data_IF_073180345366
#
_entry.id   IF_073180345366
#
_cell.length_a   1.000
_cell.length_b   1.000
_cell.length_c   1.000
_cell.angle_alpha   90.00
_cell.angle_beta   90.00
_cell.angle_gamma   90.00
#
_symmetry.space_group_name_H-M   'P 1'
#
loop_
_entity.id
_entity.type
_entity.pdbx_description
1 polymer ?
#
# COMPACT_ATOMS: atom_id res chain seq x y z
N UNK A 1 -6.31 37.24 26.40
CA UNK A 1 -4.33 37.28 26.48
C UNK A 1 -4.07 36.43 26.71
N UNK A 2 -2.45 36.30 25.79
CA UNK A 2 -2.11 35.09 25.53
C UNK A 2 -1.76 34.50 27.06
N UNK A 3 -1.99 32.95 27.09
CA UNK A 3 -1.00 31.86 27.83
C UNK A 3 0.07 30.92 26.58
N UNK A 4 1.35 31.44 26.46
CA UNK A 4 1.90 30.54 25.52
C UNK A 4 2.70 29.45 26.76
N UNK A 5 1.64 28.02 26.40
CA UNK A 5 2.37 26.95 26.85
C UNK A 5 3.71 26.79 26.44
N UNK A 6 4.90 27.01 27.07
CA UNK A 6 6.13 26.17 26.81
C UNK A 6 5.99 24.73 26.30
N UNK A 7 6.83 24.17 25.13
CA UNK A 7 7.08 22.90 25.26
C UNK A 7 8.00 22.16 26.25
N UNK A 8 7.68 20.95 26.45
CA UNK A 8 8.13 20.45 27.66
C UNK A 8 9.71 20.08 27.28
N UNK A 9 10.56 20.76 27.87
CA UNK A 9 12.07 20.62 27.42
C UNK A 9 12.70 19.60 27.67
N UNK A 10 13.22 18.54 26.88
CA UNK A 10 14.59 17.86 27.30
C UNK A 10 14.47 16.75 28.52
N UNK A 11 14.06 15.54 28.28
CA UNK A 11 14.65 14.46 28.82
C UNK A 11 15.51 14.07 27.18
N UNK A 12 16.73 14.22 27.59
CA UNK A 12 17.73 13.87 27.17
C UNK A 12 18.03 12.42 27.71
N UNK A 13 17.80 11.61 26.83
CA UNK A 13 18.33 10.13 27.41
C UNK A 13 19.91 10.14 27.09
N UNK A 14 20.59 10.25 28.71
CA UNK A 14 21.78 10.70 28.68
C UNK A 14 22.86 9.95 27.58
N UNK A 15 23.79 10.64 27.04
CA UNK A 15 24.52 10.65 26.12
C UNK A 15 25.89 9.20 26.75
N UNK A 16 25.39 8.47 27.56
CA UNK A 16 26.19 7.38 28.56
C UNK A 16 26.40 5.98 27.42
N UNK A 17 25.64 5.88 26.82
CA UNK A 17 25.99 4.52 25.66
C UNK A 17 26.31 4.63 24.45
N UNK A 18 26.92 5.38 24.24
CA UNK A 18 27.42 6.16 22.55
C UNK A 18 28.57 4.89 22.39
N UNK A 19 29.10 4.37 23.15
CA UNK A 19 30.16 3.49 23.35
C UNK A 19 30.41 2.11 23.51
N UNK A 20 28.87 1.47 23.76
CA UNK A 20 29.20 0.26 24.39
C UNK A 20 28.40 -0.48 23.89
N UNK A 21 28.11 -1.28 22.40
CA UNK A 21 26.97 -1.60 22.05
C UNK A 21 27.86 -2.52 20.61
N UNK A 22 28.84 -3.45 21.00
CA UNK A 22 29.29 -3.88 19.92
C UNK A 22 28.54 -5.63 19.87
N UNK A 23 27.70 -6.02 20.78
CA UNK A 23 27.44 -7.01 21.17
C UNK A 23 25.69 -7.42 20.43
N UNK A 24 25.56 -7.91 19.04
CA UNK A 24 24.43 -8.11 18.22
C UNK A 24 23.53 -8.94 19.61
N UNK A 25 24.03 -9.54 20.14
CA UNK A 25 22.97 -10.98 20.86
C UNK A 25 22.10 -9.77 22.02
N UNK A 26 22.72 -8.70 22.63
CA UNK A 26 21.89 -8.21 23.97
C UNK A 26 21.41 -7.33 23.11
N UNK A 27 21.56 -6.56 21.45
CA UNK A 27 21.33 -5.53 21.00
C UNK A 27 19.53 -6.42 20.84
N UNK A 28 19.52 -7.56 20.07
CA UNK A 28 18.40 -8.33 19.50
C UNK A 28 17.55 -9.04 20.91
N UNK A 29 18.12 -9.21 21.86
CA UNK A 29 17.36 -9.67 22.89
C UNK A 29 16.03 -8.17 23.31
N UNK A 30 16.53 -6.93 23.69
CA UNK A 30 16.53 -5.93 24.06
C UNK A 30 14.90 -5.20 22.83
N UNK A 31 15.13 -5.32 21.52
CA UNK A 31 14.10 -5.43 20.85
C UNK A 31 13.19 -6.35 20.51
N UNK A 32 13.27 -7.77 20.97
CA UNK A 32 12.54 -8.83 21.33
C UNK A 32 11.09 -8.65 22.68
N UNK A 33 11.52 -7.86 23.63
CA UNK A 33 10.90 -7.33 24.39
C UNK A 33 10.30 -6.04 24.53
N UNK A 34 10.25 -5.32 23.36
CA UNK A 34 9.71 -4.17 23.33
C UNK A 34 7.90 -4.68 22.45
N UNK A 35 7.21 -4.08 22.61
CA UNK A 35 5.83 -4.03 21.60
C UNK A 35 6.04 -3.55 20.60
N UNK A 36 4.97 -4.01 19.92
CA UNK A 36 5.01 -3.52 18.39
C UNK A 36 4.78 -2.04 18.09
N UNK A 37 4.20 -1.13 18.39
CA UNK A 37 4.27 0.26 19.02
C UNK A 37 5.40 0.61 19.12
N UNK A 38 6.09 0.54 19.87
CA UNK A 38 7.74 0.62 21.00
C UNK A 38 8.31 0.61 19.67
N UNK A 39 8.87 -0.47 18.97
CA UNK A 39 9.17 -1.06 17.76
C UNK A 39 9.21 -0.01 16.20
N UNK A 40 7.68 0.26 16.31
CA UNK A 40 7.56 1.06 14.90
C UNK A 40 8.10 2.56 15.34
N UNK A 41 7.79 3.14 16.47
CA UNK A 41 8.29 4.72 16.87
C UNK A 41 10.20 4.40 17.09
N UNK A 42 10.74 3.71 17.67
CA UNK A 42 11.96 3.34 17.14
C UNK A 42 12.13 3.37 16.14
N UNK A 43 11.81 2.32 15.03
CA UNK A 43 12.41 2.56 14.06
C UNK A 43 12.08 3.95 13.21
N UNK A 44 11.27 4.95 13.45
CA UNK A 44 10.85 5.74 12.94
C UNK A 44 12.25 6.80 13.35
N UNK A 45 12.26 6.85 15.11
CA UNK A 45 13.41 7.74 15.57
C UNK A 45 15.19 7.22 14.46
N UNK A 46 15.18 6.02 14.41
CA UNK A 46 16.15 5.59 13.99
C UNK A 46 16.36 6.05 12.51
N UNK A 47 15.12 6.03 11.39
CA UNK A 47 15.20 6.47 10.44
C UNK A 47 15.27 8.12 10.20
N UNK A 48 14.88 9.49 11.31
CA UNK A 48 15.08 10.10 10.84
C UNK A 48 16.54 10.58 11.21
N UNK A 49 17.54 9.91 11.97
CA UNK A 49 18.76 9.74 12.54
C UNK A 49 19.66 9.15 10.94
N UNK A 50 18.92 8.80 10.22
CA UNK A 50 19.80 8.27 8.69
C UNK A 50 20.13 6.56 9.20
N UNK A 51 19.98 5.91 10.33
CA UNK A 51 20.25 4.67 10.72
C UNK A 51 19.27 3.80 9.79
N UNK A 52 19.28 3.46 8.49
CA UNK A 52 18.89 2.95 7.63
C UNK A 52 18.79 1.36 8.07
N UNK A 53 19.63 0.62 7.85
CA UNK A 53 19.57 -0.28 8.34
C UNK A 53 19.23 -1.22 9.80
N UNK A 54 20.13 0.14 10.90
CA UNK A 54 19.31 -1.04 11.98
C UNK A 54 17.73 -0.19 11.94
N UNK A 55 17.00 0.47 11.68
CA UNK A 55 15.67 1.17 11.15
C UNK A 55 14.85 -0.17 10.78
N UNK A 56 15.96 -0.85 9.78
CA UNK A 56 15.27 -1.63 8.95
C UNK A 56 14.94 -3.25 9.98
N UNK A 57 15.93 -3.81 10.78
CA UNK A 57 16.06 -4.21 11.30
C UNK A 57 15.18 -4.75 12.31
N UNK A 58 14.75 -2.94 13.02
CA UNK A 58 13.88 -3.05 14.09
C UNK A 58 12.31 -3.02 13.58
N UNK A 59 12.11 -2.70 12.53
CA UNK A 59 11.06 -3.12 11.78
C UNK A 59 10.93 -4.78 11.13
N UNK A 60 11.41 -5.55 11.38
CA UNK A 60 11.63 -6.88 10.59
C UNK A 60 11.24 -7.37 11.98
N UNK A 61 11.70 -7.15 13.63
CA UNK A 61 11.36 -7.78 14.21
C UNK A 61 10.17 -7.12 14.81
N UNK A 62 9.06 -6.05 14.15
CA UNK A 62 8.07 -5.94 14.70
C UNK A 62 7.24 -6.20 13.57
N UNK A 63 7.38 -7.01 12.45
CA UNK A 63 6.64 -7.55 11.46
C UNK A 63 6.46 -8.66 11.97
N UNK A 64 7.72 -9.19 12.33
CA UNK A 64 7.70 -10.75 12.71
C UNK A 64 7.03 -10.79 13.93
N UNK A 65 6.82 -9.83 14.81
CA UNK A 65 5.51 -10.20 15.83
C UNK A 65 3.84 -9.97 15.71
N UNK A 66 3.56 -9.21 14.55
CA UNK A 66 2.68 -9.00 13.85
C UNK A 66 2.05 -10.13 13.04
N UNK A 67 3.08 -10.77 12.38
CA UNK A 67 2.27 -12.37 11.97
C UNK A 67 2.46 -13.24 12.60
N UNK A 68 3.36 -12.91 13.79
CA UNK A 68 2.69 -14.23 14.93
C UNK A 68 1.72 -13.97 15.65
N UNK A 69 1.02 -13.04 16.17
CA UNK A 69 0.03 -12.16 16.57
C UNK A 69 -1.16 -12.10 15.52
N UNK A 70 -1.22 -12.22 14.29
CA UNK A 70 -1.94 -12.43 13.58
C UNK A 70 -2.56 -10.98 13.03
N UNK A 71 -1.62 -9.87 13.25
CA UNK A 71 -2.12 -8.72 13.14
C UNK A 71 -1.89 -8.13 11.66
N UNK A 72 -3.33 -7.15 11.07
CA UNK A 72 -3.49 -7.39 9.97
C UNK A 72 -3.25 -5.31 9.93
N UNK A 73 -2.41 -4.78 10.72
CA UNK A 73 -2.76 -3.19 9.98
C UNK A 73 -1.58 -3.17 9.33
N UNK A 74 -2.01 -3.03 7.55
CA UNK A 74 -1.26 -3.13 6.95
C UNK A 74 -0.14 -2.18 6.27
N UNK A 75 -0.81 -0.57 7.02
CA UNK A 75 0.15 0.58 6.73
C UNK A 75 1.44 0.51 7.49
N UNK A 76 1.66 -0.26 8.69
CA UNK A 76 2.73 -0.68 9.53
C UNK A 76 3.39 -1.99 8.85
N UNK A 77 3.19 -3.11 8.17
CA UNK A 77 3.84 -3.99 7.58
C UNK A 77 4.82 -3.28 6.07
N UNK A 78 3.89 -2.30 5.55
CA UNK A 78 4.57 -1.78 4.43
C UNK A 78 5.77 -1.07 4.50
N UNK A 79 5.86 -0.52 6.25
CA UNK A 79 6.89 0.37 6.18
C UNK A 79 8.25 -0.43 6.22
N UNK A 80 8.44 -2.00 6.26
CA UNK A 80 9.44 -2.24 6.42
C UNK A 80 10.04 -2.67 5.33
N UNK A 81 9.23 -3.12 3.92
CA UNK A 81 10.15 -3.02 2.50
C UNK A 81 10.55 -1.73 2.07
N UNK A 82 9.65 -0.53 2.47
CA UNK A 82 10.16 0.84 2.06
C UNK A 82 11.80 0.81 2.99
N UNK A 83 11.62 0.85 4.21
CA UNK A 83 12.66 0.99 4.62
C UNK A 83 14.21 -0.03 4.47
N UNK A 84 13.74 -1.10 3.88
CA UNK A 84 15.21 -2.13 2.99
C UNK A 84 15.27 -1.69 1.85
N UNK A 85 14.27 -0.70 1.06
CA UNK A 85 14.85 -0.09 -0.12
C UNK A 85 16.28 1.11 0.47
N UNK A 86 15.70 1.69 1.39
CA UNK A 86 16.46 2.74 2.23
C UNK A 86 18.10 2.28 2.32
N UNK A 87 17.67 1.28 2.95
CA UNK A 87 18.98 0.18 3.73
C UNK A 87 19.74 -0.44 1.81
N UNK A 88 19.45 0.01 1.11
CA UNK A 88 19.99 -0.33 0.46
C UNK A 88 19.92 -2.08 -0.37
N UNK A 89 18.96 -2.46 0.53
CA UNK A 89 18.51 -3.95 0.07
C UNK A 89 17.03 -3.69 -0.64
N UNK A 90 16.88 -3.82 -1.47
CA UNK A 90 16.17 -3.12 -2.65
C UNK A 90 15.06 -4.94 -3.06
N UNK A 91 16.15 -5.94 -3.51
CA UNK A 91 15.75 -7.17 -3.40
C UNK A 91 14.60 -8.13 -2.57
N UNK A 92 15.19 -7.69 -1.31
CA UNK A 92 14.42 -7.77 0.12
C UNK A 92 13.00 -7.52 0.24
N UNK A 93 13.44 -5.97 -0.07
CA UNK A 93 12.44 -5.13 0.60
C UNK A 93 10.83 -5.72 -0.82
N UNK A 94 11.56 -5.89 -2.09
CA UNK A 94 10.36 -6.59 -3.47
C UNK A 94 9.65 -7.74 -2.96
N UNK A 95 10.86 -8.64 -2.04
CA UNK A 95 10.34 -9.85 -1.70
C UNK A 95 9.53 -9.86 -0.63
N UNK A 96 9.97 -9.00 0.27
CA UNK A 96 8.33 -8.80 1.89
C UNK A 96 7.14 -8.30 1.07
N UNK A 97 7.08 -7.45 -0.10
CA UNK A 97 5.82 -7.09 -0.74
C UNK A 97 5.13 -8.59 -1.05
N UNK A 98 5.84 -9.38 -1.54
CA UNK A 98 4.98 -10.37 -2.06
C UNK A 98 4.62 -11.22 -1.14
N UNK A 99 5.60 -11.12 0.50
CA UNK A 99 5.23 -11.74 1.84
C UNK A 99 4.04 -11.33 2.19
N UNK A 100 3.60 -10.14 2.21
CA UNK A 100 2.66 -9.20 2.70
C UNK A 100 1.28 -9.89 1.87
N UNK A 101 1.38 -9.60 0.52
CA UNK A 101 0.60 -10.28 -0.26
C UNK A 101 0.31 -11.98 0.06
N UNK A 102 1.21 -12.68 0.68
CA UNK A 102 0.45 -14.40 0.47
C UNK A 102 -0.01 -14.32 2.31
N UNK A 103 0.55 -13.39 3.23
CA UNK A 103 -0.40 -13.47 3.93
C UNK A 103 -1.38 -12.60 4.66
N UNK A 104 -2.33 -11.77 3.57
CA UNK A 104 -3.41 -11.38 3.33
C UNK A 104 -4.53 -12.54 2.53
N UNK A 105 -3.35 -13.03 1.72
CA UNK A 105 -4.48 -14.53 0.93
C UNK A 105 -4.79 -15.59 1.58
N UNK A 106 -3.82 -15.60 2.89
CA UNK A 106 -3.96 -16.77 3.79
C UNK A 106 -5.54 -16.68 4.82
N UNK A 107 -5.50 -15.13 4.93
CA UNK A 107 -6.95 -14.41 5.28
C UNK A 107 -8.07 -14.56 4.62
N UNK A 108 -8.29 -14.32 3.24
CA UNK A 108 -8.61 -14.51 2.60
C UNK A 108 -9.43 -16.05 2.18
N UNK A 109 -8.31 -16.93 2.43
CA UNK A 109 -8.93 -18.47 2.57
C UNK A 109 -8.87 -19.03 3.75
N UNK A 110 -9.09 -18.45 4.70
CA UNK A 110 -9.51 -18.91 6.35
C UNK A 110 -11.13 -18.41 6.33
N UNK A 111 -11.52 -17.19 5.72
CA UNK A 111 -12.32 -16.83 5.87
C UNK A 111 -12.15 -15.45 6.57
N UNK A 112 -11.33 -14.99 7.34
CA UNK A 112 -10.54 -14.06 8.12
C UNK A 112 -11.20 -12.63 7.43
N UNK A 113 -10.94 -12.79 5.97
CA UNK A 113 -11.66 -11.01 5.23
C UNK A 113 -12.07 -11.45 3.73
N UNK A 114 -12.78 -11.09 3.40
CA UNK A 114 -13.73 -11.07 2.74
C UNK A 114 -12.94 -10.80 1.43
N UNK A 115 -13.58 -11.22 -0.35
CA UNK A 115 -12.70 -10.98 -1.37
C UNK A 115 -12.45 -9.67 -1.63
N UNK A 116 -13.63 -8.97 -1.41
CA UNK A 116 -13.25 -6.88 -1.65
C UNK A 116 -12.23 -7.02 -0.76
N UNK A 117 -12.50 -7.15 0.49
CA UNK A 117 -11.02 -6.79 1.38
C UNK A 117 -9.68 -7.29 1.00
N UNK A 118 -9.16 -7.94 0.75
CA UNK A 118 -8.31 -8.67 0.12
C UNK A 118 -8.13 -7.56 -1.31
N UNK A 119 -8.90 -7.67 -2.42
CA UNK A 119 -8.55 -6.71 -3.18
C UNK A 119 -8.20 -5.41 -2.97
N UNK A 120 -8.86 -4.51 -1.35
CA UNK A 120 -8.58 -3.38 -1.05
C UNK A 120 -7.20 -3.32 -0.46
N UNK A 121 -6.58 -4.13 -0.18
CA UNK A 121 -4.89 -4.93 0.72
C UNK A 121 -4.71 -4.56 -0.52
N UNK A 122 -4.63 -5.49 -1.33
CA UNK A 122 -3.93 -5.49 -2.56
C UNK A 122 -3.75 -4.25 -3.71
N UNK A 123 -4.96 -3.53 -3.54
CA UNK A 123 -4.32 -2.00 -4.07
C UNK A 123 -3.99 -1.18 -3.45
N UNK A 124 -3.68 -1.57 -2.23
CA UNK A 124 -3.08 -0.76 -0.99
C UNK A 124 -1.43 -0.86 -1.04
N UNK A 125 -0.97 -2.59 -1.43
CA UNK A 125 0.28 -3.14 -1.47
C UNK A 125 0.60 -2.52 -2.80
N UNK A 126 -0.20 -2.54 -3.89
CA UNK A 126 0.73 -2.50 -5.61
C UNK A 126 0.65 -1.26 -5.06
N UNK A 127 -0.01 -0.17 -4.88
CA UNK A 127 0.83 1.52 -4.90
C UNK A 127 1.84 1.61 -4.25
N UNK A 128 2.02 0.56 -3.24
CA UNK A 128 3.22 1.34 -2.34
C UNK A 128 4.37 0.31 -3.24
N UNK A 129 3.95 -0.76 -4.18
CA UNK A 129 4.87 -1.41 -5.05
C UNK A 129 5.06 -0.25 -6.59
N UNK A 130 4.77 0.83 -6.61
CA UNK A 130 4.41 2.11 -7.44
C UNK A 130 5.80 2.45 -7.22
N UNK A 131 5.18 3.40 -5.82
CA UNK A 131 6.10 4.25 -5.39
C UNK A 131 7.38 3.70 -4.96
N UNK A 132 7.80 2.63 -4.54
CA UNK A 132 8.84 1.66 -4.73
C UNK A 132 9.29 1.57 -5.95
N UNK A 133 9.06 1.26 -7.16
CA UNK A 133 9.56 0.84 -8.52
C UNK A 133 9.66 2.62 -9.03
N UNK A 134 9.29 3.67 -8.87
CA UNK A 134 9.79 5.22 -8.65
C UNK A 134 10.76 5.82 -8.41
N UNK A 135 11.20 5.29 -6.93
CA UNK A 135 12.22 5.81 -6.25
C UNK A 135 13.80 4.78 -6.91
N UNK A 136 13.26 3.51 -7.62
CA UNK A 136 14.31 2.54 -8.15
C UNK A 136 14.46 3.94 -9.78
N UNK A 137 13.47 4.91 -10.32
CA UNK A 137 13.77 5.27 -11.72
C UNK A 137 13.01 4.24 -12.60
N UNK A 138 12.31 2.94 -12.12
CA UNK A 138 12.28 1.77 -13.18
C UNK A 138 10.06 2.39 -13.57
N UNK A 139 10.71 3.64 -14.21
CA UNK A 139 8.94 4.50 -14.63
C UNK A 139 8.21 3.72 -15.26
N UNK A 140 8.07 3.04 -15.74
CA UNK A 140 7.50 2.00 -16.43
C UNK A 140 6.33 0.85 -15.77
N UNK A 141 7.40 0.16 -15.11
CA UNK A 141 6.81 -0.60 -13.76
C UNK A 141 6.24 0.24 -12.92
N UNK A 142 6.38 1.12 -12.61
CA UNK A 142 5.65 2.22 -11.81
C UNK A 142 4.64 2.68 -12.09
N UNK A 143 4.32 3.10 -13.28
CA UNK A 143 2.83 3.02 -14.12
C UNK A 143 2.19 2.11 -14.11
N UNK A 144 2.70 1.01 -14.43
CA UNK A 144 1.64 -0.06 -14.41
C UNK A 144 1.73 -0.57 -13.19
N UNK A 145 2.27 -0.23 -11.74
CA UNK A 145 1.44 -0.63 -10.46
C UNK A 145 0.47 0.59 -10.37
N UNK A 146 0.50 1.56 -10.72
CA UNK A 146 -0.15 2.98 -9.96
C UNK A 146 -1.35 2.04 -11.41
N UNK A 147 -1.88 1.46 -12.20
CA UNK A 147 -2.96 1.39 -13.08
C UNK A 147 -3.08 -0.12 -12.63
N UNK A 148 -2.34 -0.50 -12.09
CA UNK A 148 -2.89 -2.08 -11.35
C UNK A 148 -3.67 -1.87 -9.96
N UNK A 149 -2.90 -0.54 -9.31
CA UNK A 149 -3.51 -0.83 -8.06
C UNK A 149 -5.07 0.30 -8.02
N UNK A 150 -5.03 0.83 -9.35
CA UNK A 150 -6.06 1.84 -9.39
C UNK A 150 -7.18 0.97 -9.41
N UNK A 151 -7.11 -0.34 -10.66
CA UNK A 151 -7.62 -1.00 -11.03
C UNK A 151 -8.15 -2.06 -9.91
N UNK A 152 -7.35 -2.50 -9.31
CA UNK A 152 -7.62 -3.45 -7.94
C UNK A 152 -8.38 -2.70 -7.12
N UNK A 153 -8.54 -1.30 -6.87
CA UNK A 153 -9.73 -0.37 -6.05
C UNK A 153 -10.69 -0.62 -6.59
N UNK A 154 -10.96 -0.75 -7.57
CA UNK A 154 -11.81 -0.72 -8.94
C UNK A 154 -12.51 -2.09 -8.26
N UNK A 155 -12.68 -2.99 -8.40
CA UNK A 155 -12.75 -4.77 -8.50
C UNK A 155 -13.29 -4.56 -6.99
N UNK A 156 -12.83 -4.04 -5.70
CA UNK A 156 -12.67 -4.06 -4.58
C UNK A 156 -14.14 -3.71 -4.53
N UNK A 157 -14.57 -2.74 -5.04
CA UNK A 157 -15.85 -1.62 -5.03
C UNK A 157 -17.09 -2.70 -5.76
N UNK A 158 -16.93 -3.38 -6.74
CA UNK A 158 -17.35 -4.39 -7.48
C UNK A 158 -17.85 -5.45 -6.72
N UNK A 159 -17.08 -6.08 -6.26
CA UNK A 159 -17.03 -6.91 -5.44
C UNK A 159 -18.41 -6.53 -4.07
N UNK A 160 -18.01 -5.62 -3.50
CA UNK A 160 -18.60 -5.14 -2.64
C UNK A 160 -20.45 -5.34 -3.19
N UNK A 161 -20.32 -4.22 -4.14
CA UNK A 161 -21.63 -4.03 -5.24
C UNK A 161 -22.39 -5.14 -5.53
N UNK A 162 -21.22 -6.15 -5.82
CA UNK A 162 -22.34 -7.79 -5.87
C UNK A 162 -22.68 -8.17 -4.57
N UNK A 163 -22.07 -8.41 -3.71
CA UNK A 163 -22.17 -8.96 -2.24
C UNK A 163 -23.62 -8.34 -1.86
N UNK A 164 -23.64 -7.09 -1.72
CA UNK A 164 -25.05 -6.51 -1.35
C UNK A 164 -26.09 -6.98 -2.41
N UNK A 165 -25.81 -6.87 -3.61
CA UNK A 165 -26.86 -7.64 -4.24
C UNK A 165 -27.65 -8.79 -3.68
N UNK A 166 -26.52 -9.63 -3.81
CA UNK A 166 -26.80 -10.78 -2.76
C UNK A 166 -27.14 -11.54 -1.75
N UNK A 167 -27.23 -9.89 -0.99
CA UNK A 167 -27.66 -9.85 0.22
C UNK A 167 -29.32 -9.66 0.59
N UNK A 168 -29.30 -8.97 -0.64
CA UNK A 168 -30.59 -7.96 -0.88
C UNK A 168 -31.82 -8.92 -1.37
N UNK A 169 -31.06 -9.89 -2.20
CA UNK A 169 -31.80 -11.14 -2.63
C UNK A 169 -32.16 -12.18 -1.92
N UNK A 170 -31.55 -12.20 -0.79
CA UNK A 170 -31.71 -12.96 0.20
C UNK A 170 -32.35 -12.36 1.59
N UNK A 171 -32.96 -11.03 1.54
CA UNK A 171 -32.99 -10.40 2.68
C UNK A 171 -34.87 -10.79 3.06
N UNK A 172 -34.80 -11.17 4.53
CA UNK A 172 -36.41 -11.49 4.79
C UNK A 172 -37.44 -10.34 5.64
N UNK A 173 -37.17 -8.95 5.24
CA UNK A 173 -37.67 -7.90 5.65
C UNK A 173 -37.35 -6.78 4.99
N UNK A 174 -38.36 -5.88 4.63
CA UNK A 174 -38.69 -5.12 3.88
C UNK A 174 -37.52 -3.55 4.47
N UNK A 175 -37.34 -3.59 5.67
CA UNK A 175 -36.36 -2.45 6.40
C UNK A 175 -34.96 -3.05 5.77
N UNK A 176 -35.08 -4.17 6.29
CA UNK A 176 -33.36 -5.12 5.98
C UNK A 176 -32.60 -4.90 4.72
N UNK A 177 -33.75 -5.01 3.68
CA UNK A 177 -33.46 -4.53 1.97
C UNK A 177 -33.18 -3.13 1.78
N UNK A 178 -33.79 -1.87 2.16
CA UNK A 178 -33.24 -0.19 2.33
C UNK A 178 -32.43 -0.64 2.87
N UNK A 179 -31.80 -0.70 3.78
CA UNK A 179 -30.53 -0.50 4.55
C UNK A 179 -29.64 -1.09 3.73
N UNK A 180 -29.59 -2.34 3.03
CA UNK A 180 -28.78 -3.03 2.28
C UNK A 180 -28.55 -2.65 0.95
N UNK A 181 -29.51 -2.11 0.53
CA UNK A 181 -29.44 -1.17 -1.05
C UNK A 181 -29.11 0.33 -0.85
N UNK A 182 -29.34 1.04 0.46
CA UNK A 182 -28.62 2.06 0.69
C UNK A 182 -27.11 2.00 0.63
N UNK A 183 -26.47 0.81 1.26
CA UNK A 183 -25.28 0.93 1.39
C UNK A 183 -24.60 0.28 0.04
N UNK A 184 -25.49 -0.25 -0.92
CA UNK A 184 -25.07 -0.37 -2.42
C UNK A 184 -25.39 1.09 -3.37
N UNK A 185 -26.23 1.58 -3.04
CA UNK A 185 -26.35 3.21 -3.89
C UNK A 185 -24.91 3.78 -3.46
N UNK A 186 -24.52 3.79 -2.28
CA UNK A 186 -23.44 4.75 -1.55
C UNK A 186 -21.68 4.33 -2.64
N UNK A 187 -21.92 2.37 -2.75
CA UNK A 187 -20.45 2.17 -3.20
C UNK A 187 -20.75 2.00 -4.94
N UNK A 188 -22.10 2.27 -5.44
CA UNK A 188 -22.13 2.56 -6.92
C UNK A 188 -21.62 3.95 -6.92
N UNK A 189 -21.88 4.90 -6.49
CA UNK A 189 -21.78 6.45 -5.99
C UNK A 189 -20.18 6.57 -6.27
N UNK A 190 -19.30 5.92 -4.96
CA UNK A 190 -17.71 6.00 -4.93
C UNK A 190 -17.23 5.16 -6.02
N UNK A 191 -17.88 3.99 -6.81
CA UNK A 191 -17.53 3.89 -8.04
C UNK A 191 -17.40 4.40 -9.42
N UNK A 192 -18.63 4.70 -9.70
CA UNK A 192 -18.66 6.21 -9.91
C UNK A 192 -17.75 7.43 -10.44
N UNK A 193 -17.44 7.74 -9.51
CA UNK A 193 -16.23 8.79 -8.46
C UNK A 193 -14.99 8.33 -8.64
N UNK A 194 -14.85 6.71 -8.35
CA UNK A 194 -13.40 6.53 -9.08
C UNK A 194 -13.12 6.10 -10.11
N UNK A 195 -14.06 5.79 -11.16
CA UNK A 195 -13.87 5.70 -12.57
C UNK A 195 -13.55 7.01 -13.00
N UNK A 196 -14.41 8.02 -12.45
CA UNK A 196 -13.54 9.22 -13.36
C UNK A 196 -12.52 9.45 -13.92
N UNK A 197 -12.27 10.33 -14.95
CA UNK A 197 -10.73 10.15 -15.39
C UNK A 197 -9.81 11.06 -14.66
N UNK A 198 -10.28 11.81 -13.83
CA UNK A 198 -8.83 12.52 -12.56
C UNK A 198 -8.54 11.74 -11.83
N UNK A 199 -9.31 10.54 -11.47
CA UNK A 199 -8.40 9.65 -10.45
C UNK A 199 -6.94 9.43 -10.42
N UNK A 200 -7.51 8.30 -11.88
CA UNK A 200 -5.77 7.71 -12.21
C UNK A 200 -4.98 8.90 -12.91
N UNK A 201 -5.57 10.55 -13.80
CA UNK A 201 -4.83 11.12 -14.16
C UNK A 201 -3.81 11.84 -13.00
N UNK A 202 -4.48 12.15 -11.87
CA UNK A 202 -3.46 12.57 -10.52
C UNK A 202 -2.69 11.17 -10.46
N UNK A 203 -2.30 9.86 -10.16
CA UNK A 203 -1.85 9.24 -9.65
C UNK A 203 -0.64 8.99 -10.99
N UNK A 204 -0.95 9.30 -12.20
CA UNK A 204 0.06 9.39 -13.49
C UNK A 204 1.02 10.04 -13.75
N UNK A 205 -0.09 11.59 -13.23
CA UNK A 205 0.60 12.75 -13.79
C UNK A 205 2.03 13.10 -13.23
N UNK A 206 2.57 12.97 -11.82
CA UNK A 206 3.24 12.91 -11.17
C UNK A 206 4.67 12.39 -11.82
N UNK A 207 4.84 11.05 -12.09
CA UNK A 207 5.68 10.17 -12.68
C UNK A 207 5.72 10.21 -14.33
N UNK A 208 4.58 10.83 -14.97
CA UNK A 208 5.19 11.17 -16.71
C UNK A 208 5.67 12.18 -16.76
N UNK A 209 4.88 13.52 -15.97
CA UNK A 209 5.95 14.79 -15.73
C UNK A 209 7.24 14.63 -15.51
N UNK A 210 7.85 14.16 -14.56
CA UNK A 210 9.53 13.62 -13.94
C UNK A 210 9.93 12.64 -15.63
N UNK A 211 9.41 12.21 -16.61
CA UNK A 211 10.37 11.65 -17.58
C UNK A 211 10.00 12.37 -18.64
N UNK A 212 9.64 13.81 -18.42
CA UNK A 212 9.20 14.20 -19.79
C UNK A 212 8.41 13.94 -20.63
N UNK A 213 7.19 13.19 -20.39
CA UNK A 213 6.30 11.72 -21.20
C UNK A 213 5.13 12.42 -20.65
N UNK A 214 4.77 13.67 -20.70
CA UNK A 214 2.96 13.88 -20.03
C UNK A 214 2.24 14.20 -21.24
N UNK A 215 2.53 14.21 -22.40
CA UNK A 215 1.60 13.65 -23.73
C UNK A 215 1.30 12.61 -24.04
N UNK A 216 1.99 11.92 -23.35
CA UNK A 216 1.82 10.03 -22.88
C UNK A 216 0.36 9.85 -22.77
N UNK A 217 -0.32 10.95 -21.38
CA UNK A 217 -1.62 10.40 -20.63
C UNK A 217 -2.52 10.33 -21.42
N UNK A 218 -3.19 10.97 -22.41
CA UNK A 218 -3.78 10.51 -23.11
C UNK A 218 -4.01 9.17 -23.78
N UNK A 219 -3.13 8.22 -24.18
CA UNK A 219 -2.73 7.09 -24.75
C UNK A 219 -3.31 6.22 -22.90
N UNK A 220 -2.80 6.35 -21.89
CA UNK A 220 -2.80 5.95 -20.83
C UNK A 220 -4.44 6.03 -20.28
N UNK A 221 -4.56 7.14 -20.51
CA UNK A 221 -6.57 7.27 -20.60
C UNK A 221 -7.62 6.21 -21.17
N UNK A 222 -6.60 6.60 -22.72
CA UNK A 222 -7.36 5.00 -23.84
C UNK A 222 -7.29 3.71 -23.25
N UNK A 223 -6.63 3.36 -23.02
CA UNK A 223 -5.76 2.12 -22.18
C UNK A 223 -6.95 1.87 -20.78
N UNK A 224 -6.81 2.65 -19.84
CA UNK A 224 -7.84 2.25 -18.73
C UNK A 224 -9.42 2.58 -19.08
N UNK A 225 -9.53 3.49 -19.94
CA UNK A 225 -11.34 3.26 -20.06
C UNK A 225 -11.33 1.71 -21.16
N UNK A 226 -10.42 1.65 -22.16
CA UNK A 226 -10.86 -0.29 -22.60
C UNK A 226 -10.66 -1.18 -21.66
N UNK A 227 -9.75 -0.88 -20.03
CA UNK A 227 -9.58 -1.49 -19.40
C UNK A 227 -11.19 -2.02 -18.63
N UNK A 228 -11.71 -0.77 -18.69
CA UNK A 228 -12.56 -0.68 -17.44
C UNK A 228 -13.81 -1.47 -18.12
N UNK A 229 -13.90 -2.10 -19.58
CA UNK A 229 -14.62 -2.47 -19.70
C UNK A 229 -15.28 -3.69 -19.49
N UNK A 230 -13.95 -4.55 -19.20
CA UNK A 230 -13.04 -5.91 -18.91
C UNK A 230 -13.23 -5.78 -17.80
N UNK A 231 -14.06 -5.56 -16.45
CA UNK A 231 -13.56 -5.27 -15.10
C UNK A 231 -14.64 -6.43 -15.23
N UNK A 232 -14.37 -7.53 -13.73
CA UNK A 232 -13.29 -7.86 -13.59
C UNK A 232 -11.90 -9.04 -13.96
N UNK A 233 -12.35 -9.11 -15.45
CA UNK A 233 -11.05 -9.95 -16.18
C UNK A 233 -10.41 -9.96 -16.80
N UNK A 234 -9.43 -8.93 -15.47
CA UNK A 234 -7.91 -7.57 -16.12
C UNK A 234 -7.00 -8.96 -16.86
N UNK A 235 -6.60 -8.40 -17.85
CA UNK A 235 -5.34 -9.23 -18.47
C UNK A 235 -4.19 -7.99 -17.77
N UNK A 236 -3.82 -8.50 -16.85
CA UNK A 236 -2.72 -7.82 -15.92
C UNK A 236 -0.66 -7.75 -16.74
N UNK A 237 -0.78 -8.65 -17.77
CA UNK A 237 0.42 -9.03 -18.11
C UNK A 237 0.65 -8.21 -19.66
N UNK A 238 -0.86 -8.22 -20.12
CA UNK A 238 -1.33 -7.39 -21.29
C UNK A 238 -1.17 -5.79 -21.06
N UNK A 239 -1.80 -5.08 -19.84
CA UNK A 239 -1.78 -3.76 -19.41
C UNK A 239 -0.34 -3.60 -19.20
N UNK A 240 0.89 -4.28 -18.96
CA UNK A 240 2.33 -4.17 -18.37
C UNK A 240 2.94 -3.87 -19.71
N UNK A 241 2.37 -4.59 -20.95
CA UNK A 241 3.16 -4.43 -22.04
C UNK A 241 2.71 -3.31 -22.86
N UNK A 242 1.37 -3.35 -22.13
CA UNK A 242 0.96 -2.18 -23.15
C UNK A 242 1.36 -0.72 -22.71
N UNK A 243 1.76 -0.46 -21.65
CA UNK A 243 2.17 0.52 -20.99
C UNK A 243 3.68 0.57 -21.25
N UNK A 244 4.52 -0.35 -21.57
CA UNK A 244 6.02 0.05 -22.09
C UNK A 244 5.42 0.56 -23.81
N UNK A 245 4.99 -0.22 -24.32
CA UNK A 245 4.73 0.50 -25.67
C UNK A 245 4.19 1.73 -25.80
N UNK A 246 3.63 1.99 -24.94
CA UNK A 246 3.43 3.55 -25.00
C UNK A 246 4.33 4.58 -24.67
N UNK A 247 5.25 3.62 -23.61
CA UNK A 247 6.21 4.94 -23.10
C UNK A 247 7.66 4.86 -23.78
N UNK A 248 7.58 3.65 -24.56
CA UNK A 248 8.69 3.51 -25.80
C UNK A 248 7.85 4.86 -26.91
N UNK A 249 7.16 4.53 -27.27
CA UNK A 249 6.20 5.97 -28.31
C UNK A 249 6.66 7.17 -28.15
N UNK A 250 7.18 7.52 -26.46
CA UNK A 250 6.86 8.53 -26.14
C UNK A 250 8.38 9.08 -25.45
N UNK A 251 8.86 7.77 -25.64
CA UNK A 251 10.59 8.81 -25.15
C UNK A 251 10.71 9.27 -26.23
N UNK A 252 11.29 10.64 -26.99
CA UNK A 252 11.79 11.48 -27.81
C UNK A 252 12.92 12.22 -26.52
#
# INVERSE_FOLDING_TARGET
MAVYNKPLINQRVSEKHRGVFQNNEMLNSFYHALSINELIQEAERLKINKQYSTSAQVLQIAQEKMYKNKEMRLELLLKYPMYLQLAGQEYTGWMEFLKIKQYFYGYQKDGTITLAELFYNESKITHVMALFQERKKEYGSAIYYFIRSYLESLSSLEQIIAQQNLKIEKANSLEEKKDLESIRIQAESYLNLKKAPFQYITLLANTLVRINCISALEEFNKLIQMTLLDLPSVDYLLIEEKVNEILIAYAV
#
